data_IF_903344315527
#
_entry.id   IF_903344315527
#
_cell.length_a   1.000
_cell.length_b   1.000
_cell.length_c   1.000
_cell.angle_alpha   90.00
_cell.angle_beta   90.00
_cell.angle_gamma   90.00
#
_symmetry.space_group_name_H-M   'P 1'
#
loop_
_entity.id
_entity.type
_entity.pdbx_description
1 polymer ?
#
# COMPACT_ATOMS: atom_id res chain seq x y z
N UNK A 1 -44.93 18.01 -44.82
CA UNK A 1 -45.20 16.95 -44.33
C UNK A 1 -44.43 16.99 -42.78
N UNK A 2 -44.85 16.62 -41.76
CA UNK A 2 -44.12 16.45 -40.43
C UNK A 2 -43.43 15.35 -40.18
N UNK A 3 -43.71 13.77 -41.43
CA UNK A 3 -43.32 12.95 -41.17
C UNK A 3 -41.95 12.99 -41.91
N UNK A 4 -42.15 13.82 -43.05
CA UNK A 4 -40.92 13.77 -43.87
C UNK A 4 -39.84 15.14 -43.16
N UNK A 5 -39.98 15.56 -42.38
CA UNK A 5 -39.21 16.42 -41.91
C UNK A 5 -38.34 15.63 -40.74
N UNK A 6 -39.13 14.96 -40.17
CA UNK A 6 -38.89 13.91 -38.72
C UNK A 6 -37.95 13.08 -39.77
N UNK A 7 -37.97 12.85 -40.77
CA UNK A 7 -37.23 11.64 -41.49
C UNK A 7 -35.71 12.20 -41.87
N UNK A 8 -36.26 13.51 -42.60
CA UNK A 8 -34.85 14.41 -43.26
C UNK A 8 -34.15 14.72 -41.41
N UNK A 9 -34.32 14.65 -40.49
CA UNK A 9 -33.68 14.91 -39.17
C UNK A 9 -33.46 14.24 -38.68
N UNK A 10 -33.71 12.63 -38.68
CA UNK A 10 -33.20 11.58 -38.24
C UNK A 10 -32.03 11.24 -39.27
N UNK A 11 -32.06 11.11 -40.70
CA UNK A 11 -31.54 10.39 -41.26
C UNK A 11 -30.47 11.21 -41.74
N UNK A 12 -30.07 12.88 -41.41
CA UNK A 12 -28.97 13.92 -41.77
C UNK A 12 -29.43 13.88 -43.22
N UNK A 13 -30.56 14.28 -43.49
CA UNK A 13 -30.39 14.07 -45.27
C UNK A 13 -31.49 15.88 -45.63
N UNK A 14 -31.08 16.60 -45.98
CA UNK A 14 -31.81 17.89 -46.48
C UNK A 14 -32.55 17.60 -47.89
N UNK A 15 -34.24 17.73 -47.10
CA UNK A 15 -35.35 17.68 -48.79
C UNK A 15 -35.21 18.44 -49.29
N UNK A 16 -35.36 18.26 -50.49
CA UNK A 16 -35.10 19.19 -51.64
C UNK A 16 -36.30 20.06 -51.97
N UNK A 17 -37.52 19.97 -51.46
CA UNK A 17 -38.68 20.37 -51.61
C UNK A 17 -39.44 21.13 -50.70
N UNK A 18 -38.75 21.22 -49.22
CA UNK A 18 -39.19 22.06 -47.95
C UNK A 18 -39.04 23.64 -48.31
N UNK A 19 -40.05 24.28 -48.33
CA UNK A 19 -39.31 26.00 -48.18
C UNK A 19 -37.83 26.37 -46.97
N UNK A 20 -37.04 26.95 -47.35
CA UNK A 20 -35.67 26.91 -47.12
C UNK A 20 -35.98 28.52 -46.72
N UNK A 21 -35.62 29.05 -44.90
CA UNK A 21 -35.30 29.75 -44.33
C UNK A 21 -34.11 30.09 -44.42
N UNK A 22 -33.35 31.40 -44.40
CA UNK A 22 -32.55 31.79 -44.42
C UNK A 22 -32.26 32.60 -42.86
N UNK A 23 -31.69 31.95 -42.18
CA UNK A 23 -31.18 33.14 -40.77
C UNK A 23 -29.85 33.32 -40.89
N UNK A 24 -30.03 34.62 -40.05
CA UNK A 24 -28.82 35.14 -39.92
C UNK A 24 -28.32 34.74 -38.38
N UNK A 25 -26.80 35.30 -38.24
CA UNK A 25 -26.11 34.49 -37.20
C UNK A 25 -26.84 34.52 -35.95
N UNK A 26 -27.45 36.21 -35.66
CA UNK A 26 -28.52 36.48 -34.81
C UNK A 26 -29.44 35.45 -34.46
N UNK A 27 -30.13 35.28 -34.97
CA UNK A 27 -31.61 34.45 -35.45
C UNK A 27 -30.91 32.91 -35.27
N UNK A 28 -29.96 32.33 -35.96
CA UNK A 28 -29.17 30.91 -35.36
C UNK A 28 -28.90 30.92 -34.43
N UNK A 29 -28.70 31.75 -33.57
CA UNK A 29 -27.85 32.21 -32.29
C UNK A 29 -29.25 31.76 -31.29
N UNK A 30 -30.69 32.15 -31.38
CA UNK A 30 -31.40 32.55 -30.46
C UNK A 30 -32.05 30.65 -30.72
N UNK A 31 -32.11 29.59 -31.77
CA UNK A 31 -32.32 28.46 -31.94
C UNK A 31 -31.61 27.85 -31.80
N UNK A 32 -29.91 27.87 -31.67
CA UNK A 32 -28.98 27.06 -31.56
C UNK A 32 -28.37 27.77 -30.52
N UNK A 33 -28.52 27.56 -29.66
CA UNK A 33 -27.78 28.26 -27.98
C UNK A 33 -27.06 26.69 -27.48
N UNK A 34 -25.76 27.12 -26.76
CA UNK A 34 -24.91 26.07 -25.64
C UNK A 34 -25.70 26.24 -24.85
N UNK A 35 -26.27 25.43 -23.57
CA UNK A 35 -26.99 25.36 -22.23
C UNK A 35 -26.02 25.89 -21.12
N UNK A 36 -26.86 27.06 -21.23
CA UNK A 36 -26.66 27.94 -19.91
C UNK A 36 -26.70 27.22 -18.76
N UNK A 37 -25.75 27.70 -17.94
CA UNK A 37 -25.79 27.08 -16.33
C UNK A 37 -27.24 27.30 -16.03
N UNK A 38 -27.70 27.95 -15.98
CA UNK A 38 -28.91 28.86 -14.69
C UNK A 38 -30.03 28.36 -15.42
N UNK A 39 -30.02 28.10 -16.87
CA UNK A 39 -31.54 28.24 -17.39
C UNK A 39 -31.92 26.67 -17.95
N UNK A 40 -31.37 25.59 -18.02
CA UNK A 40 -32.01 24.29 -18.18
C UNK A 40 -30.68 22.90 -17.55
N UNK A 41 -31.73 22.63 -16.22
CA UNK A 41 -31.50 21.57 -15.36
C UNK A 41 -31.80 20.42 -16.55
N UNK A 42 -30.30 20.35 -16.73
CA UNK A 42 -30.30 18.55 -17.49
C UNK A 42 -29.37 17.33 -16.86
N UNK A 43 -29.92 16.35 -17.00
CA UNK A 43 -29.19 15.27 -16.46
C UNK A 43 -28.39 14.43 -17.19
N UNK A 44 -28.25 14.75 -18.75
CA UNK A 44 -27.96 14.29 -19.70
C UNK A 44 -26.24 15.32 -19.78
N UNK A 45 -26.18 16.55 -19.49
CA UNK A 45 -24.73 17.27 -19.48
C UNK A 45 -24.07 16.86 -18.35
N UNK A 46 -23.25 16.52 -17.95
CA UNK A 46 -22.20 16.56 -16.98
C UNK A 46 -21.48 18.08 -16.69
N UNK A 47 -22.58 18.48 -15.98
CA UNK A 47 -21.53 20.02 -15.84
C UNK A 47 -20.19 19.80 -15.23
N UNK A 48 -19.11 20.22 -15.23
CA UNK A 48 -17.79 20.19 -14.07
C UNK A 48 -18.16 21.70 -14.05
N UNK A 49 -18.71 22.42 -12.52
CA UNK A 49 -18.34 23.23 -11.96
C UNK A 49 -17.18 23.66 -11.39
N UNK A 50 -16.60 24.43 -12.21
CA UNK A 50 -14.84 24.73 -11.54
C UNK A 50 -15.12 25.98 -11.54
N UNK A 51 -15.34 26.43 -10.21
CA UNK A 51 -14.42 27.92 -10.03
C UNK A 51 -13.51 28.20 -9.91
N UNK A 52 -12.81 29.05 -10.54
CA UNK A 52 -11.34 29.20 -10.97
C UNK A 52 -11.34 30.66 -9.68
N UNK A 53 -10.64 30.39 -8.73
CA UNK A 53 -9.87 31.12 -7.58
C UNK A 53 -8.32 31.67 -7.70
N UNK A 54 -8.07 32.77 -7.21
CA UNK A 54 -6.46 33.19 -7.01
C UNK A 54 -5.92 32.06 -6.15
N UNK A 55 -4.76 31.26 -6.42
CA UNK A 55 -4.23 30.67 -5.48
C UNK A 55 -3.54 31.00 -4.26
N UNK A 56 -2.97 30.54 -3.23
CA UNK A 56 -2.71 30.94 -1.99
C UNK A 56 -1.70 31.74 -2.44
N UNK A 57 -1.72 33.38 -1.21
CA UNK A 57 -1.04 34.55 -1.02
C UNK A 57 0.56 33.85 -1.30
N UNK A 58 1.01 32.87 -0.30
CA UNK A 58 2.28 32.46 -0.27
C UNK A 58 2.51 31.38 -0.62
N UNK A 59 3.38 31.06 -1.57
CA UNK A 59 3.43 30.26 -2.77
C UNK A 59 4.58 29.64 -2.02
N UNK A 60 5.05 28.46 -1.49
CA UNK A 60 6.41 27.86 -1.58
C UNK A 60 7.65 27.95 -2.44
N UNK A 61 8.54 28.45 -2.35
CA UNK A 61 9.43 28.08 -3.59
C UNK A 61 10.11 26.59 -3.64
N UNK A 62 10.42 26.04 -2.89
CA UNK A 62 10.99 24.97 -2.77
C UNK A 62 9.68 23.64 -2.28
N UNK A 63 9.76 22.42 -2.48
CA UNK A 63 9.24 21.30 -2.34
C UNK A 63 8.65 20.29 -3.75
N UNK A 64 7.79 19.30 -3.56
CA UNK A 64 7.34 18.65 -5.10
C UNK A 64 6.09 19.97 -5.17
N UNK A 65 6.52 19.87 -6.97
CA UNK A 65 5.04 20.47 -7.72
C UNK A 65 4.08 19.49 -7.76
N UNK A 66 3.13 20.18 -7.37
CA UNK A 66 1.92 19.41 -7.48
C UNK A 66 0.95 19.51 -8.21
N UNK A 67 1.12 20.85 -9.03
CA UNK A 67 0.73 21.77 -10.13
C UNK A 67 0.71 22.82 -10.21
N UNK A 68 -0.11 23.23 -11.45
CA UNK A 68 -0.17 24.90 -11.42
C UNK A 68 -1.77 25.53 -11.50
N UNK A 69 -1.60 26.83 -10.49
CA UNK A 69 -3.04 27.61 -10.03
C UNK A 69 -2.94 28.46 -11.41
N UNK A 70 -3.81 28.81 -12.56
CA UNK A 70 -3.64 29.90 -13.43
C UNK A 70 -5.16 30.42 -13.03
N UNK A 71 -5.15 31.83 -12.93
CA UNK A 71 -5.90 32.75 -12.36
C UNK A 71 -5.72 33.77 -13.07
N UNK A 72 -6.40 34.60 -13.97
CA UNK A 72 -7.01 35.95 -14.57
C UNK A 72 -4.98 36.12 -15.59
N UNK A 73 -4.75 35.12 -16.21
CA UNK A 73 -3.55 34.63 -16.77
C UNK A 73 -1.98 34.97 -15.48
N UNK A 74 -2.22 34.77 -14.79
CA UNK A 74 -0.86 34.84 -13.92
C UNK A 74 -1.22 33.16 -13.76
N UNK A 75 -0.23 32.65 -13.97
CA UNK A 75 0.25 30.82 -13.43
C UNK A 75 1.34 30.81 -12.39
N UNK A 76 0.86 30.12 -11.25
CA UNK A 76 1.92 30.58 -9.94
C UNK A 76 2.01 28.19 -9.76
N UNK A 77 3.05 28.11 -9.40
CA UNK A 77 3.30 26.47 -9.30
C UNK A 77 2.87 26.28 -8.06
N UNK A 78 1.67 25.55 -7.88
CA UNK A 78 1.93 24.99 -6.56
C UNK A 78 2.41 23.86 -5.85
N UNK A 79 3.39 24.06 -4.75
CA UNK A 79 4.58 23.01 -4.53
C UNK A 79 3.97 22.58 -2.70
N UNK A 80 4.66 21.92 -2.61
CA UNK A 80 3.99 20.84 -1.29
C UNK A 80 5.46 20.58 -0.16
N UNK A 81 5.83 21.64 0.55
CA UNK A 81 7.22 21.60 1.12
C UNK A 81 7.40 20.45 2.31
N UNK A 82 8.56 20.19 2.74
CA UNK A 82 9.15 19.04 3.43
C UNK A 82 8.33 19.21 4.78
N UNK A 83 7.99 20.52 5.39
CA UNK A 83 7.30 20.29 6.62
C UNK A 83 6.31 19.56 6.44
N UNK A 84 5.28 20.10 5.23
CA UNK A 84 3.40 19.97 5.20
C UNK A 84 3.86 18.38 4.90
N UNK A 85 4.81 17.25 4.05
CA UNK A 85 4.54 16.07 3.89
C UNK A 85 4.97 15.31 5.06
N UNK A 86 5.55 15.79 5.87
CA UNK A 86 5.62 15.40 7.51
C UNK A 86 4.16 14.65 7.92
N UNK A 87 2.91 15.54 7.48
CA UNK A 87 1.94 15.57 8.25
C UNK A 87 0.57 14.52 7.59
N UNK A 88 1.13 13.72 6.71
CA UNK A 88 0.47 12.54 5.91
C UNK A 88 -0.08 13.65 4.68
N UNK A 89 -0.70 13.10 3.86
CA UNK A 89 -1.48 13.04 2.84
C UNK A 89 -2.32 12.29 2.31
N UNK A 90 -3.82 12.85 1.95
CA UNK A 90 -5.07 12.04 1.66
C UNK A 90 -5.70 12.63 0.69
N UNK A 91 -5.21 11.62 -0.78
CA UNK A 91 -5.91 12.14 -2.41
C UNK A 91 -7.12 11.77 -2.21
N UNK A 92 -8.04 11.59 -2.57
CA UNK A 92 -9.19 11.22 -2.66
C UNK A 92 -10.11 11.42 -3.84
N UNK A 93 -10.51 10.89 -4.77
CA UNK A 93 -11.44 11.06 -6.24
C UNK A 93 -11.85 10.14 -6.48
N UNK A 94 -12.64 10.12 -7.47
CA UNK A 94 -13.19 8.71 -8.30
C UNK A 94 -12.42 7.86 -8.96
N UNK A 95 -12.39 7.04 -9.25
CA UNK A 95 -11.38 5.96 -10.27
C UNK A 95 -11.41 6.75 -11.98
N UNK A 96 -10.11 6.92 -12.19
CA UNK A 96 -9.53 7.64 -14.01
C UNK A 96 -9.48 8.94 -13.62
N UNK A 97 -9.84 9.30 -12.46
CA UNK A 97 -9.20 11.03 -12.19
C UNK A 97 -7.84 11.54 -12.31
N UNK A 98 -6.99 10.15 -12.21
CA UNK A 98 -5.71 10.40 -12.41
C UNK A 98 -5.01 10.77 -10.45
N UNK A 99 -5.54 10.25 -9.49
CA UNK A 99 -4.71 9.70 -8.51
C UNK A 99 -3.64 9.03 -8.32
N UNK A 100 -3.25 7.83 -9.00
CA UNK A 100 -1.92 7.08 -9.37
C UNK A 100 -0.88 8.05 -10.32
N UNK A 101 -1.34 8.44 -11.37
CA UNK A 101 -0.81 9.71 -12.04
C UNK A 101 0.35 10.68 -10.83
N UNK A 102 -0.84 11.03 -10.03
CA UNK A 102 -0.09 11.97 -9.35
C UNK A 102 0.59 11.40 -8.07
N UNK A 103 0.40 10.45 -7.49
CA UNK A 103 1.63 9.74 -6.49
C UNK A 103 2.83 9.71 -7.14
N UNK A 104 3.10 8.86 -8.52
CA UNK A 104 3.71 8.73 -9.74
C UNK A 104 4.37 9.54 -9.78
N UNK A 105 3.65 10.93 -10.39
CA UNK A 105 4.84 12.15 -10.36
C UNK A 105 5.63 12.74 -8.83
N UNK A 106 4.82 12.41 -7.93
CA UNK A 106 5.48 13.19 -6.75
C UNK A 106 6.63 12.18 -6.60
N UNK A 107 6.71 10.45 -6.57
CA UNK A 107 7.54 9.64 -6.30
C UNK A 107 8.96 10.12 -7.14
N UNK A 108 8.38 10.13 -8.73
CA UNK A 108 9.23 10.48 -9.85
C UNK A 108 9.96 11.53 -9.21
N UNK A 109 9.19 12.53 -8.89
CA UNK A 109 10.24 13.94 -8.27
C UNK A 109 11.09 13.70 -7.25
N UNK A 110 10.93 12.74 -6.13
CA UNK A 110 11.55 12.22 -4.94
C UNK A 110 12.97 11.87 -5.59
N UNK A 111 12.57 11.06 -6.61
CA UNK A 111 13.88 10.07 -7.66
C UNK A 111 14.31 10.90 -7.86
N UNK A 112 14.15 11.84 -8.62
CA UNK A 112 14.93 13.15 -9.42
C UNK A 112 15.60 13.65 -8.71
N UNK A 113 15.36 13.74 -7.42
CA UNK A 113 15.42 15.54 -5.99
C UNK A 113 16.93 13.70 -5.45
N UNK A 114 17.14 12.27 -5.77
CA UNK A 114 18.35 11.89 -4.96
C UNK A 114 17.80 11.11 -3.66
N UNK A 115 16.27 11.59 -2.96
CA UNK A 115 15.47 11.34 -1.96
C UNK A 115 15.47 9.73 -1.78
N UNK A 116 15.06 9.22 -0.92
CA UNK A 116 14.41 8.04 -0.82
C UNK A 116 13.28 7.72 -0.48
N UNK A 117 12.14 6.68 -0.86
CA UNK A 117 10.96 6.51 -0.52
C UNK A 117 10.33 5.11 -0.66
N UNK A 118 9.23 4.55 0.02
CA UNK A 118 8.74 3.50 -0.59
C UNK A 118 7.41 3.73 -0.97
N UNK A 119 6.86 2.98 -2.16
CA UNK A 119 5.83 2.84 -3.04
C UNK A 119 5.35 1.82 -2.98
N UNK A 120 4.09 1.39 -2.54
CA UNK A 120 3.25 0.07 -2.09
C UNK A 120 2.01 0.24 -3.26
N UNK A 121 1.69 -0.80 -3.84
CA UNK A 121 0.59 -0.46 -4.91
C UNK A 121 -0.09 -2.06 -4.87
N UNK A 122 -1.08 -2.45 -4.11
CA UNK A 122 -1.63 -3.54 -4.61
C UNK A 122 -2.21 -3.81 -5.90
N UNK A 123 -2.06 -3.00 -6.76
CA UNK A 123 -2.21 -3.53 -8.09
C UNK A 123 -0.51 -4.19 -9.28
N UNK A 124 -0.32 -2.89 -8.69
CA UNK A 124 1.54 -3.39 -9.45
C UNK A 124 1.83 -2.38 -10.78
N UNK A 125 0.88 -1.69 -11.42
CA UNK A 125 0.99 -0.97 -12.49
C UNK A 125 1.64 0.33 -12.28
N UNK A 126 1.51 0.75 -10.98
CA UNK A 126 2.34 2.26 -10.92
C UNK A 126 3.55 1.76 -10.39
N UNK A 127 3.86 0.67 -9.69
CA UNK A 127 5.25 0.21 -9.76
C UNK A 127 5.86 0.22 -11.15
N UNK A 128 5.52 -0.70 -11.77
CA UNK A 128 6.22 -1.26 -12.87
C UNK A 128 6.49 0.83 -14.03
N UNK A 129 5.15 1.57 -13.63
CA UNK A 129 5.48 2.70 -14.57
C UNK A 129 6.64 3.55 -13.89
N UNK A 130 6.62 3.54 -12.40
CA UNK A 130 8.39 3.88 -11.86
C UNK A 130 9.50 3.18 -12.06
N UNK A 131 9.49 1.80 -12.10
CA UNK A 131 10.53 1.27 -12.10
C UNK A 131 11.41 1.75 -13.91
N UNK A 132 10.08 1.86 -14.71
CA UNK A 132 10.79 2.53 -16.30
C UNK A 132 11.33 3.47 -16.36
N UNK A 133 11.67 4.54 -15.18
CA UNK A 133 11.80 5.72 -15.08
C UNK A 133 12.98 6.07 -13.89
N UNK A 134 13.27 5.16 -13.96
CA UNK A 134 14.58 4.95 -12.53
C UNK A 134 15.94 5.40 -13.18
N UNK A 135 16.41 6.19 -12.50
CA UNK A 135 17.93 7.11 -13.18
C UNK A 135 18.57 5.75 -13.54
N UNK A 136 19.93 5.92 -14.27
CA UNK A 136 20.74 4.06 -14.43
C UNK A 136 21.62 4.71 -13.44
N UNK A 137 21.41 5.79 -12.68
CA UNK A 137 22.61 6.17 -11.39
C UNK A 137 22.19 5.70 -9.90
N UNK A 138 20.71 5.39 -10.12
CA UNK A 138 19.74 5.06 -9.05
C UNK A 138 19.50 3.30 -8.93
N UNK A 139 19.84 2.37 -10.31
CA UNK A 139 19.20 1.58 -10.48
C UNK A 139 19.90 0.42 -9.20
N UNK A 140 21.20 0.67 -8.40
CA UNK A 140 21.38 -0.37 -7.67
C UNK A 140 21.03 0.39 -6.49
N UNK A 141 20.09 1.66 -5.76
CA UNK A 141 19.20 1.86 -4.81
C UNK A 141 18.20 1.03 -4.80
N UNK A 142 17.31 0.65 -5.87
CA UNK A 142 16.16 -0.04 -6.29
C UNK A 142 15.89 -1.60 -5.43
N UNK A 143 14.90 -1.29 -4.46
CA UNK A 143 14.68 -2.66 -4.35
C UNK A 143 13.20 -2.52 -4.47
N UNK A 144 13.02 -3.88 -5.38
CA UNK A 144 11.82 -4.25 -6.07
C UNK A 144 11.16 -5.60 -5.57
N UNK A 145 10.01 -5.19 -4.42
CA UNK A 145 9.42 -6.45 -3.55
C UNK A 145 8.57 -6.34 -4.44
N UNK A 146 8.17 -7.96 -5.12
CA UNK A 146 6.99 -8.42 -5.83
C UNK A 146 6.55 -9.86 -4.88
N UNK A 147 5.88 -10.54 -4.49
CA UNK A 147 5.43 -11.34 -3.66
C UNK A 147 4.81 -12.38 -4.89
N UNK A 148 4.47 -11.97 -5.66
CA UNK A 148 4.01 -12.79 -6.79
C UNK A 148 5.22 -13.39 -7.50
N UNK A 149 6.72 -12.88 -7.44
CA UNK A 149 7.82 -13.39 -8.55
C UNK A 149 8.20 -14.67 -7.72
N UNK A 150 7.84 -15.96 -7.84
CA UNK A 150 7.85 -17.56 -7.49
C UNK A 150 9.57 -17.67 -7.77
N UNK A 151 9.87 -17.02 -9.29
CA UNK A 151 10.99 -17.46 -9.07
C UNK A 151 12.60 -16.69 -8.59
N UNK A 152 12.04 -15.60 -8.20
CA UNK A 152 13.38 -14.67 -7.33
C UNK A 152 12.76 -14.00 -6.33
N UNK A 153 11.90 -14.72 -5.39
CA UNK A 153 11.42 -13.97 -4.38
C UNK A 153 12.47 -13.80 -3.51
N UNK A 154 12.07 -12.28 -2.61
CA UNK A 154 12.95 -11.47 -2.09
C UNK A 154 12.93 -11.84 -1.04
N UNK A 155 13.96 -11.87 0.09
CA UNK A 155 14.44 -12.58 1.55
C UNK A 155 13.14 -11.32 2.21
N UNK A 156 12.43 -11.68 3.35
CA UNK A 156 11.83 -10.73 4.19
C UNK A 156 12.02 -11.52 5.93
N UNK A 157 13.37 -11.85 6.31
CA UNK A 157 13.66 -11.69 7.60
C UNK A 157 13.12 -10.68 8.93
N UNK A 158 11.72 -11.56 9.31
CA UNK A 158 11.11 -10.47 10.01
C UNK A 158 12.17 -10.16 12.00
N UNK A 159 13.21 -11.21 12.13
CA UNK A 159 14.13 -11.24 12.89
C UNK A 159 15.50 -11.06 12.56
N UNK A 160 15.49 -10.44 11.55
CA UNK A 160 17.04 -9.92 11.28
C UNK A 160 17.14 -8.27 11.92
N UNK A 161 18.29 -8.79 12.30
CA UNK A 161 18.58 -7.09 13.30
C UNK A 161 20.06 -6.70 13.05
N UNK A 162 20.59 -5.55 13.11
CA UNK A 162 22.11 -5.42 13.41
C UNK A 162 22.70 -4.77 14.69
N UNK A 163 21.45 -4.77 15.49
CA UNK A 163 21.93 -4.52 16.68
C UNK A 163 20.99 -5.17 17.86
N UNK A 164 21.91 -5.72 18.76
CA UNK A 164 20.96 -6.12 19.61
C UNK A 164 20.01 -5.64 20.69
N UNK A 165 19.63 -4.62 20.38
CA UNK A 165 18.97 -3.91 21.41
C UNK A 165 17.40 -3.66 20.54
N UNK A 166 17.61 -3.82 19.24
CA UNK A 166 16.37 -3.86 18.17
C UNK A 166 16.03 -5.16 18.20
N UNK A 167 16.33 -6.64 19.17
CA UNK A 167 15.21 -7.85 19.32
C UNK A 167 14.11 -7.14 19.78
N UNK A 168 14.15 -6.55 20.93
CA UNK A 168 12.56 -6.54 21.89
C UNK A 168 11.75 -5.98 21.20
N UNK A 169 11.97 -4.51 20.06
CA UNK A 169 11.05 -4.29 19.10
C UNK A 169 10.65 -4.60 18.33
N UNK A 170 11.69 -5.67 17.29
CA UNK A 170 11.38 -6.76 15.99
C UNK A 170 10.02 -7.79 16.96
N UNK A 171 10.39 -8.32 17.83
CA UNK A 171 9.58 -8.99 18.69
C UNK A 171 8.37 -8.49 18.70
N UNK A 172 8.41 -7.26 19.65
CA UNK A 172 7.16 -6.92 19.58
C UNK A 172 6.28 -6.39 18.51
N UNK A 173 6.94 -6.02 17.11
CA UNK A 173 6.22 -5.66 15.91
C UNK A 173 5.83 -7.13 15.42
N UNK A 174 6.32 -8.26 15.97
CA UNK A 174 6.13 -9.14 15.26
C UNK A 174 4.81 -10.18 16.26
N UNK A 175 4.77 -9.44 16.93
CA UNK A 175 3.47 -9.35 17.90
C UNK A 175 2.41 -8.80 17.59
N UNK A 176 2.51 -7.52 17.56
CA UNK A 176 1.71 -6.76 16.87
C UNK A 176 0.81 -6.81 15.59
N UNK A 177 1.70 -7.76 14.70
CA UNK A 177 1.50 -8.13 13.25
C UNK A 177 0.29 -9.59 13.51
N UNK A 178 0.41 -10.29 14.48
CA UNK A 178 0.23 -11.26 14.75
C UNK A 178 -1.58 -10.78 15.50
N UNK A 179 -1.58 -9.34 16.20
CA UNK A 179 -2.73 -8.68 16.99
C UNK A 179 -3.65 -8.78 15.76
N UNK A 180 -3.08 -7.44 14.63
CA UNK A 180 -3.17 -6.95 13.52
C UNK A 180 -4.17 -7.96 12.65
N UNK A 181 -3.69 -9.30 12.42
CA UNK A 181 -4.35 -10.75 11.94
C UNK A 181 -5.14 -11.37 12.31
N UNK A 182 -5.49 -11.73 13.54
CA UNK A 182 -5.84 -12.61 14.35
C UNK A 182 -6.87 -12.02 15.42
N UNK A 183 -6.75 -11.04 16.31
CA UNK A 183 -7.43 -10.19 17.23
C UNK A 183 -7.03 -8.68 16.92
N UNK A 184 -7.72 -8.21 15.99
CA UNK A 184 -7.76 -7.00 15.76
C UNK A 184 -8.55 -5.95 16.94
N UNK A 185 -9.35 -6.69 17.11
CA UNK A 185 -10.33 -6.51 18.69
C UNK A 185 -10.14 -6.60 19.81
N UNK A 186 -8.68 -7.35 19.71
CA UNK A 186 -8.07 -7.78 21.36
C UNK A 186 -9.49 -8.25 22.27
N UNK A 187 -10.04 -9.35 21.75
CA UNK A 187 -11.00 -10.17 22.15
C UNK A 187 -10.04 -11.74 22.85
N UNK A 188 -9.10 -11.74 22.68
CA UNK A 188 -8.16 -12.78 23.85
C UNK A 188 -7.87 -13.81 22.71
N UNK A 189 -7.87 -13.97 21.17
CA UNK A 189 -7.66 -14.79 20.17
C UNK A 189 -6.18 -14.42 20.75
N UNK A 190 -5.55 -13.54 20.16
CA UNK A 190 -4.13 -13.32 20.94
C UNK A 190 -4.17 -12.82 22.20
N UNK A 191 -3.55 -13.33 23.11
CA UNK A 191 -3.18 -13.10 24.50
C UNK A 191 -2.02 -13.43 24.84
N UNK A 192 -2.11 -13.26 26.20
CA UNK A 192 -0.45 -13.06 27.53
C UNK A 192 0.45 -14.36 26.88
N UNK A 193 -0.18 -15.46 26.67
CA UNK A 193 -0.20 -16.78 27.33
C UNK A 193 0.75 -17.34 25.49
N UNK A 194 0.01 -16.45 24.47
CA UNK A 194 0.95 -16.64 22.85
C UNK A 194 1.60 -15.47 22.94
N UNK A 195 1.72 -14.63 23.58
CA UNK A 195 2.93 -13.47 23.45
C UNK A 195 3.93 -13.96 24.21
N UNK A 196 3.75 -14.48 25.32
CA UNK A 196 5.04 -15.33 25.98
C UNK A 196 5.41 -16.45 25.21
N UNK A 197 5.04 -16.87 24.62
CA UNK A 197 5.76 -18.55 23.77
C UNK A 197 6.41 -18.22 22.30
N UNK A 198 5.76 -17.12 21.92
CA UNK A 198 5.82 -16.27 20.70
C UNK A 198 7.62 -15.65 20.95
N UNK A 199 7.35 -15.05 21.83
CA UNK A 199 8.91 -13.84 22.25
C UNK A 199 9.80 -14.72 22.95
N UNK A 200 9.33 -15.92 23.25
CA UNK A 200 10.70 -16.65 23.93
C UNK A 200 11.29 -17.65 22.62
N UNK A 201 10.61 -18.29 21.80
CA UNK A 201 10.61 -18.50 20.60
C UNK A 201 11.58 -17.62 19.66
N UNK A 202 11.07 -16.51 19.26
CA UNK A 202 11.86 -15.46 18.42
C UNK A 202 13.18 -14.99 19.09
N UNK A 203 13.50 -14.86 20.44
CA UNK A 203 14.38 -14.54 21.31
C UNK A 203 15.20 -15.66 21.02
N UNK A 204 14.90 -17.25 21.02
CA UNK A 204 15.67 -18.17 20.99
C UNK A 204 15.86 -18.05 19.85
N UNK A 205 15.39 -17.87 18.31
CA UNK A 205 15.82 -17.91 17.00
C UNK A 205 17.13 -16.93 16.40
N UNK A 206 16.83 -15.73 17.78
CA UNK A 206 17.58 -14.52 17.10
C UNK A 206 18.80 -14.52 17.81
N UNK A 207 18.99 -15.76 18.98
CA UNK A 207 20.10 -15.96 19.82
C UNK A 207 21.07 -17.10 18.69
N UNK A 208 20.78 -17.43 17.84
CA UNK A 208 21.31 -18.13 16.87
C UNK A 208 22.76 -17.31 15.56
N UNK A 209 24.10 -17.41 16.27
CA UNK A 209 24.66 -16.52 14.24
C UNK A 209 24.02 -16.76 13.37
N UNK A 210 23.88 -18.25 12.96
CA UNK A 210 23.26 -18.59 11.88
C UNK A 210 21.85 -18.58 11.12
N UNK A 211 20.94 -17.08 12.39
CA UNK A 211 19.91 -16.68 12.18
C UNK A 211 18.65 -17.73 12.47
N UNK A 212 17.57 -17.07 12.49
CA UNK A 212 16.48 -18.40 12.09
C UNK A 212 15.06 -17.19 11.38
N UNK A 213 13.83 -18.14 11.14
CA UNK A 213 13.15 -17.03 10.76
C UNK A 213 11.86 -17.39 11.31
N UNK A 214 10.51 -17.16 10.82
CA UNK A 214 9.18 -16.78 11.66
C UNK A 214 8.73 -18.26 11.06
N UNK A 215 8.90 -18.87 10.18
CA UNK A 215 8.63 -19.67 9.94
C UNK A 215 9.10 -21.10 10.50
N UNK A 216 10.44 -20.47 11.51
CA UNK A 216 10.60 -22.03 12.67
C UNK A 216 10.37 -21.81 13.75
N UNK A 217 9.60 -20.83 13.85
CA UNK A 217 8.75 -21.33 15.62
C UNK A 217 7.94 -22.78 15.88
N UNK A 218 6.99 -22.81 14.78
CA UNK A 218 6.19 -23.83 15.02
C UNK A 218 7.37 -25.67 14.59
N UNK A 219 8.37 -25.28 14.62
CA UNK A 219 9.43 -26.21 14.37
C UNK A 219 9.92 -26.35 16.37
N UNK A 220 10.38 -25.65 16.58
CA UNK A 220 10.99 -25.32 17.79
C UNK A 220 10.01 -25.94 19.33
N UNK A 221 8.83 -25.32 18.99
CA UNK A 221 7.89 -25.92 19.97
C UNK A 221 7.26 -27.81 19.93
N UNK A 222 8.00 -28.33 18.60
CA UNK A 222 7.39 -29.77 18.05
C UNK A 222 8.96 -30.66 18.09
N UNK A 223 9.66 -30.17 17.70
CA UNK A 223 10.96 -30.73 17.47
C UNK A 223 12.44 -30.43 18.81
N UNK A 224 12.37 -31.27 19.11
CA UNK A 224 13.05 -31.08 20.41
C UNK A 224 14.52 -31.03 20.17
N UNK A 225 14.89 -31.96 19.29
CA UNK A 225 16.39 -31.20 18.00
C UNK A 225 16.57 -30.40 17.90
N UNK A 226 15.84 -30.02 17.12
CA UNK A 226 16.46 -28.53 16.71
C UNK A 226 16.18 -27.12 17.65
N UNK A 227 15.18 -27.43 18.74
CA UNK A 227 15.43 -26.37 19.87
C UNK A 227 16.54 -26.31 20.43
N UNK A 228 17.33 -27.75 21.05
CA UNK A 228 18.26 -27.97 21.33
C UNK A 228 19.33 -27.64 21.03
N UNK A 229 19.19 -27.89 19.37
CA UNK A 229 20.39 -26.89 18.22
C UNK A 229 20.41 -25.48 18.87
N UNK A 230 19.36 -24.80 18.78
CA UNK A 230 19.57 -23.25 19.23
C UNK A 230 19.39 -23.24 20.25
N UNK A 231 19.61 -23.31 21.00
CA UNK A 231 19.67 -23.50 22.87
C UNK A 231 20.47 -22.97 23.17
N UNK A 232 22.04 -23.80 22.41
CA UNK A 232 23.38 -23.33 22.72
C UNK A 232 23.87 -22.24 22.51
N UNK A 233 23.20 -21.60 21.70
CA UNK A 233 23.29 -19.94 21.50
C UNK A 233 23.07 -18.91 22.06
N UNK A 234 21.99 -19.18 23.48
CA UNK A 234 21.61 -18.47 24.22
C UNK A 234 21.90 -18.00 25.54
N UNK A 235 22.69 -16.94 25.64
CA UNK A 235 23.60 -15.96 26.64
C UNK A 235 22.00 -15.55 27.93
N UNK A 236 20.97 -15.33 27.40
CA UNK A 236 20.08 -14.85 28.26
C UNK A 236 19.36 -15.62 29.04
N UNK A 237 19.65 -15.39 30.41
CA UNK A 237 18.59 -16.42 31.55
C UNK A 237 17.63 -16.41 31.59
N UNK A 238 16.69 -15.50 30.98
CA UNK A 238 15.41 -15.95 31.09
C UNK A 238 14.79 -16.92 29.90
N UNK A 239 15.02 -16.31 28.97
CA UNK A 239 15.17 -17.14 27.59
C UNK A 239 15.74 -18.96 28.16
N UNK A 240 16.92 -19.36 28.66
CA UNK A 240 17.28 -20.33 28.99
C UNK A 240 16.42 -20.89 30.36
N UNK A 241 15.90 -20.26 31.39
CA UNK A 241 14.94 -20.60 32.45
C UNK A 241 13.82 -21.06 31.59
N UNK A 242 12.96 -20.12 30.49
CA UNK A 242 12.07 -20.63 29.89
C UNK A 242 12.08 -21.85 29.07
N UNK A 243 13.01 -22.12 28.16
CA UNK A 243 13.32 -23.49 27.91
C UNK A 243 13.70 -24.74 28.46
N UNK A 244 14.13 -24.41 29.64
CA UNK A 244 14.81 -25.23 30.46
C UNK A 244 14.17 -25.85 31.53
N UNK A 245 13.40 -25.11 32.20
CA UNK A 245 12.18 -25.25 33.29
C UNK A 245 10.68 -24.72 33.17
N UNK A 246 10.07 -23.96 32.41
CA UNK A 246 9.21 -23.57 32.27
C UNK A 246 8.11 -24.53 31.40
N UNK A 247 9.29 -24.14 30.29
CA UNK A 247 7.97 -25.15 28.76
C UNK A 247 7.98 -26.52 29.17
N UNK A 248 9.35 -27.25 29.69
CA UNK A 248 9.07 -29.02 29.94
C UNK A 248 8.12 -28.66 31.14
N UNK A 249 7.99 -27.85 31.96
CA UNK A 249 6.94 -28.26 33.00
C UNK A 249 5.39 -28.11 32.52
N UNK A 250 5.13 -27.06 31.66
CA UNK A 250 4.01 -26.55 30.87
C UNK A 250 3.71 -28.12 30.00
N UNK A 251 4.79 -28.40 29.14
CA UNK A 251 4.51 -29.93 28.69
C UNK A 251 3.80 -31.18 29.47
N UNK A 252 3.57 -31.06 30.51
CA UNK A 252 3.22 -32.23 31.43
C UNK A 252 2.16 -32.20 31.61
N UNK A 253 1.47 -30.61 31.46
CA UNK A 253 -0.09 -30.68 31.67
C UNK A 253 -0.89 -31.71 30.75
N UNK A 254 -2.46 -31.70 30.99
CA UNK A 254 -2.95 -32.33 29.84
C UNK A 254 -3.55 -31.45 28.93
N UNK A 255 -3.42 -30.47 29.16
CA UNK A 255 -3.65 -29.46 28.52
C UNK A 255 -2.75 -29.16 27.29
N UNK A 256 -1.40 -29.71 27.51
CA UNK A 256 -0.15 -29.21 26.84
C UNK A 256 -0.15 -29.16 25.33
N UNK A 257 -0.72 -29.88 24.43
CA UNK A 257 -1.06 -30.29 23.30
C UNK A 257 -1.87 -29.25 22.75
N UNK A 258 -2.69 -29.17 23.32
CA UNK A 258 -3.67 -28.20 22.85
C UNK A 258 -3.31 -26.45 22.51
N UNK A 259 -2.33 -26.43 23.44
CA UNK A 259 -1.94 -25.03 23.39
C UNK A 259 -0.92 -24.67 22.40
N UNK A 260 0.32 -25.88 22.40
CA UNK A 260 1.22 -26.06 21.29
C UNK A 260 0.24 -25.97 19.88
N UNK A 261 -0.69 -26.64 19.69
CA UNK A 261 -1.85 -27.01 18.19
C UNK A 261 -2.23 -25.50 18.03
N UNK A 262 -2.72 -25.01 19.27
CA UNK A 262 -3.41 -23.86 19.03
C UNK A 262 -2.14 -22.48 18.70
N UNK A 263 -0.95 -22.53 18.97
CA UNK A 263 -0.31 -21.42 18.58
C UNK A 263 0.37 -21.54 17.27
N UNK A 264 0.69 -23.11 17.03
CA UNK A 264 1.02 -23.79 15.59
C UNK A 264 0.09 -23.41 14.36
N UNK A 265 -1.05 -23.39 15.06
CA UNK A 265 -2.01 -22.86 14.02
C UNK A 265 -2.05 -21.93 13.17
N UNK A 266 -1.57 -21.26 14.14
CA UNK A 266 -1.60 -19.53 13.96
C UNK A 266 -0.33 -19.27 12.55
N UNK A 267 0.42 -20.31 12.68
CA UNK A 267 1.32 -19.99 11.53
C UNK A 267 1.27 -20.64 10.23
N UNK A 268 -0.21 -21.94 10.49
CA UNK A 268 -0.44 -22.34 9.14
C UNK A 268 -0.74 -21.86 7.67
N UNK A 269 -0.99 -20.54 7.81
CA UNK A 269 -1.37 -19.77 6.53
C UNK A 269 0.21 -18.88 5.73
N UNK A 270 1.18 -18.93 6.80
CA UNK A 270 2.13 -18.60 6.31
C UNK A 270 2.98 -19.57 6.08
N UNK A 271 3.06 -21.32 6.57
CA UNK A 271 3.76 -22.43 5.70
C UNK A 271 2.98 -22.76 4.89
N UNK A 272 1.53 -23.16 4.42
CA UNK A 272 1.05 -23.39 3.63
C UNK A 272 1.54 -22.96 2.44
N UNK A 273 1.20 -21.28 1.95
CA UNK A 273 1.68 -20.62 0.65
C UNK A 273 2.96 -20.54 0.50
N UNK A 274 3.50 -21.38 -0.66
CA UNK A 274 4.57 -21.37 -1.01
C UNK A 274 5.48 -20.19 -1.40
N UNK A 275 4.49 -19.00 -1.79
CA UNK A 275 4.70 -17.45 -1.84
C UNK A 275 5.34 -16.87 -0.58
N UNK A 276 4.77 -16.97 0.60
CA UNK A 276 4.79 -16.58 1.84
C UNK A 276 5.89 -17.20 2.57
N UNK A 277 5.90 -18.31 2.41
CA UNK A 277 6.99 -19.25 3.26
C UNK A 277 8.89 -18.92 2.45
N UNK A 278 8.38 -18.83 1.15
CA UNK A 278 9.86 -18.36 0.45
C UNK A 278 10.26 -16.77 0.74
N UNK A 279 9.16 -15.78 0.74
CA UNK A 279 9.83 -14.61 1.87
C UNK A 279 10.37 -14.63 2.88
N UNK A 280 9.67 -15.15 3.53
CA UNK A 280 9.28 -15.21 5.25
C UNK A 280 10.40 -16.07 5.78
N UNK A 281 10.49 -16.94 4.75
CA UNK A 281 11.66 -18.27 5.32
C UNK A 281 13.34 -18.07 4.78
N UNK A 282 13.44 -17.06 4.19
CA UNK A 282 15.18 -16.85 4.34
C UNK A 282 15.28 -16.14 5.37
N UNK A 283 17.15 -16.58 5.97
CA UNK A 283 17.45 -15.71 6.84
C UNK A 283 18.30 -14.72 6.21
N UNK A 284 18.49 -14.36 4.89
CA UNK A 284 19.09 -13.26 4.35
C UNK A 284 18.69 -12.91 3.34
#
# INVERSE_FOLDING_TARGET
NVEELTTAFVFRFFPQQVNQSILNSVELATIFHLPDQNSIPTSQVQRQMSKQVDGPTQVMEDGLLLGYNEFRGVKKSIRLGDKDRRRHIHIIGQTGVGKSILQENLAYQDMMDGRGFAFVDPHGDSVEALLSKVPKERVEDVIYFNPSDMTNPIGLNMFEFDHPDQKDFLVQEAISMLYGLYDPGHTGIVGPRLEHIFRNCALLLMSDPAGGTFIDIPKLLIDEEFMKSKLKFVTDQQVLDFWTKEFPASQRSSEAGEVISWVVSKFGPFISNDAMRNIIGQTK
#
